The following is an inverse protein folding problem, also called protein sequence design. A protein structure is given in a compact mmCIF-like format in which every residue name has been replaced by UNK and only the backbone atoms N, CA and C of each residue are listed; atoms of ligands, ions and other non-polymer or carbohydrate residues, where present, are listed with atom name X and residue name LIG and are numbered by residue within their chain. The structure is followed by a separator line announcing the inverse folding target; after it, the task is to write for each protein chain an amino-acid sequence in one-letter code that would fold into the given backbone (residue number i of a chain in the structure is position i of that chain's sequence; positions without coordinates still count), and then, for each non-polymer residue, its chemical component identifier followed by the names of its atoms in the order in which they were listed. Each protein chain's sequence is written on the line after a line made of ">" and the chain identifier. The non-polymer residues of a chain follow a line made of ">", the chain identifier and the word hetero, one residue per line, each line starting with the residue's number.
data_IF_521323612583
#
_entry.id   IF_521323612583
#
_cell.length_a   1.000
_cell.length_b   1.000
_cell.length_c   1.000
_cell.angle_alpha   90.00
_cell.angle_beta   90.00
_cell.angle_gamma   90.00
#
_symmetry.space_group_name_H-M   'P 1'
#
loop_
_entity.id
_entity.type
_entity.pdbx_description
1 polymer ?
#
# COMPACT_ATOMS: atom_id res chain seq x y z
N UNK A 1 -60.06 61.14 26.26
CA UNK A 1 -59.79 59.89 25.26
C UNK A 1 -58.60 60.29 25.25
N UNK A 2 -57.37 59.50 25.25
CA UNK A 2 -56.09 59.20 24.93
C UNK A 2 -55.64 57.96 23.83
N UNK A 3 -55.13 58.55 22.30
CA UNK A 3 -54.82 57.87 21.20
C UNK A 3 -53.41 57.21 22.05
N UNK A 4 -54.23 55.24 21.58
CA UNK A 4 -53.43 54.53 21.80
C UNK A 4 -52.15 54.53 20.53
N UNK A 5 -51.34 54.42 20.89
CA UNK A 5 -49.74 54.05 19.74
C UNK A 5 -50.36 53.09 19.12
N UNK A 6 -49.38 53.51 17.84
CA UNK A 6 -49.24 52.51 16.81
C UNK A 6 -48.03 51.68 16.97
N UNK A 7 -48.50 50.17 16.74
CA UNK A 7 -47.37 48.96 17.04
C UNK A 7 -46.81 49.46 15.90
N UNK A 8 -45.47 49.93 15.66
CA UNK A 8 -44.19 49.74 15.46
C UNK A 8 -43.35 48.29 14.79
N UNK A 9 -43.22 47.70 14.46
CA UNK A 9 -42.13 46.72 13.77
C UNK A 9 -41.25 45.82 14.93
N UNK A 10 -42.15 44.81 15.65
CA UNK A 10 -41.13 43.84 16.19
C UNK A 10 -41.71 42.48 16.38
N UNK A 11 -41.61 41.63 14.34
CA UNK A 11 -41.85 40.47 14.55
C UNK A 11 -41.34 39.74 12.99
N UNK A 12 -40.41 40.63 12.65
CA UNK A 12 -39.18 39.94 11.70
C UNK A 12 -38.49 39.08 11.69
N UNK A 13 -38.50 38.60 13.27
CA UNK A 13 -37.79 37.46 13.70
C UNK A 13 -37.72 36.22 14.31
N UNK A 14 -39.01 35.95 14.08
CA UNK A 14 -39.82 34.44 13.98
C UNK A 14 -39.47 33.20 13.29
N UNK A 15 -38.49 32.22 13.30
CA UNK A 15 -38.15 31.48 12.27
C UNK A 15 -39.88 31.09 12.52
N UNK A 16 -40.37 30.88 10.82
CA UNK A 16 -41.53 30.27 9.86
C UNK A 16 -41.38 28.79 10.55
N UNK A 17 -42.43 28.53 11.41
CA UNK A 17 -42.16 27.10 12.02
C UNK A 17 -41.94 25.95 10.64
N UNK A 18 -40.86 25.54 10.42
CA UNK A 18 -41.48 24.67 9.13
C UNK A 18 -41.62 23.49 9.51
N UNK A 19 -43.02 23.82 8.37
CA UNK A 19 -44.45 22.53 8.54
C UNK A 19 -43.64 21.37 7.68
N UNK A 20 -43.98 20.31 8.86
CA UNK A 20 -43.32 19.00 8.85
C UNK A 20 -44.15 18.47 7.27
N UNK A 21 -42.84 18.59 6.30
CA UNK A 21 -43.03 17.91 4.78
C UNK A 21 -43.80 16.85 4.85
N UNK A 22 -45.20 16.23 4.78
CA UNK A 22 -45.61 14.58 4.59
C UNK A 22 -44.56 13.77 3.96
N UNK A 23 -44.29 12.54 4.10
CA UNK A 23 -43.76 11.49 3.74
C UNK A 23 -43.07 11.70 2.25
N UNK A 24 -42.26 12.16 1.78
CA UNK A 24 -41.84 13.07 0.30
C UNK A 24 -41.22 11.46 -0.25
N UNK A 25 -41.99 10.73 -0.80
CA UNK A 25 -41.74 9.73 -2.10
C UNK A 25 -40.90 10.20 -3.13
N UNK A 26 -40.07 11.27 -3.17
CA UNK A 26 -39.20 12.00 -3.98
C UNK A 26 -37.90 11.22 -4.38
N UNK A 27 -37.28 11.08 -5.66
CA UNK A 27 -36.18 10.67 -6.25
C UNK A 27 -34.73 10.90 -5.38
N UNK A 28 -34.94 11.66 -4.51
CA UNK A 28 -33.95 12.29 -3.16
C UNK A 28 -34.49 11.31 -1.95
N UNK A 29 -35.88 10.78 -1.61
CA UNK A 29 -35.49 10.04 -0.96
C UNK A 29 -35.98 8.52 -1.00
N UNK A 30 -36.07 8.47 -2.22
CA UNK A 30 -35.88 7.11 -2.58
C UNK A 30 -34.29 6.25 -2.38
N UNK A 31 -34.35 5.36 -1.76
CA UNK A 31 -33.49 3.97 -1.26
C UNK A 31 -32.71 3.90 -2.63
N UNK A 32 -31.53 5.43 -2.53
CA UNK A 32 -30.34 4.89 -3.86
C UNK A 32 -29.93 3.89 -3.37
N UNK A 33 -29.63 3.12 -4.59
CA UNK A 33 -29.20 1.71 -4.57
C UNK A 33 -28.34 1.28 -3.71
N UNK A 34 -28.02 -0.11 -3.33
CA UNK A 34 -26.99 -0.41 -2.57
C UNK A 34 -25.75 -0.26 -3.29
N UNK A 35 -25.32 0.10 -4.61
CA UNK A 35 -24.00 0.29 -5.02
C UNK A 35 -23.87 2.37 -4.52
N UNK A 36 -24.60 3.15 -4.77
CA UNK A 36 -24.43 4.83 -3.97
C UNK A 36 -24.32 4.69 -2.37
N UNK A 37 -25.10 4.40 -1.70
CA UNK A 37 -24.39 3.75 -0.49
C UNK A 37 -23.33 3.39 -0.23
N UNK A 38 -22.78 2.98 -0.81
CA UNK A 38 -21.55 2.14 -0.46
C UNK A 38 -20.41 3.49 -1.23
N UNK A 39 -20.66 4.16 -1.63
CA UNK A 39 -19.72 4.87 -2.74
C UNK A 39 -19.70 6.20 -1.96
N UNK A 40 -20.90 6.43 -1.39
CA UNK A 40 -20.74 7.21 -0.62
C UNK A 40 -20.21 7.36 1.00
N UNK A 41 -20.39 5.85 1.19
CA UNK A 41 -19.59 5.52 2.75
C UNK A 41 -18.19 5.66 2.23
N UNK A 42 -17.81 5.10 1.54
CA UNK A 42 -16.33 4.76 0.66
C UNK A 42 -16.08 6.17 0.87
N UNK A 43 -16.50 6.84 -0.09
CA UNK A 43 -16.07 8.71 0.40
C UNK A 43 -16.04 9.39 1.58
N UNK A 44 -17.03 9.12 2.39
CA UNK A 44 -17.18 9.82 3.70
C UNK A 44 -15.82 9.04 4.66
N UNK A 45 -15.57 7.86 4.53
CA UNK A 45 -14.49 7.40 5.17
C UNK A 45 -12.87 7.86 5.00
N UNK A 46 -13.23 7.99 3.53
CA UNK A 46 -11.68 8.21 2.59
C UNK A 46 -11.36 9.76 3.19
N UNK A 47 -12.73 10.65 3.08
CA UNK A 47 -12.20 12.38 3.73
C UNK A 47 -12.06 12.49 5.04
N UNK A 48 -12.76 10.93 6.27
CA UNK A 48 -12.74 11.25 7.43
C UNK A 48 -11.04 10.86 7.70
N UNK A 49 -10.74 9.52 7.06
CA UNK A 49 -9.11 8.94 7.44
C UNK A 49 -8.29 10.67 7.09
N UNK A 50 -8.28 11.17 5.90
CA UNK A 50 -7.32 12.10 5.61
C UNK A 50 -7.41 13.22 6.67
N UNK A 51 -8.79 14.09 6.72
CA UNK A 51 -8.81 14.60 7.99
C UNK A 51 -8.14 14.23 9.35
N UNK A 52 -8.25 12.65 9.70
CA UNK A 52 -7.88 12.76 10.89
C UNK A 52 -5.78 12.13 10.32
N UNK A 53 -5.66 12.02 9.40
CA UNK A 53 -4.25 12.19 8.77
C UNK A 53 -3.39 13.61 8.97
N UNK A 54 -4.39 14.84 8.82
CA UNK A 54 -4.21 16.16 8.85
C UNK A 54 -3.90 16.35 9.87
N UNK A 55 -4.70 15.93 11.12
CA UNK A 55 -4.71 16.40 12.26
C UNK A 55 -3.61 15.52 13.11
N UNK A 56 -3.58 14.42 12.83
CA UNK A 56 -2.33 13.57 13.65
C UNK A 56 -1.10 14.04 13.16
N UNK A 57 -0.97 14.96 11.89
CA UNK A 57 0.59 15.56 11.60
C UNK A 57 0.86 16.45 12.36
N UNK A 58 -0.46 17.38 11.99
CA UNK A 58 0.03 18.70 12.77
C UNK A 58 0.11 18.59 14.68
N UNK A 59 -0.40 17.44 15.51
CA UNK A 59 0.32 17.15 16.60
C UNK A 59 1.44 16.57 16.77
N UNK A 60 1.38 15.47 15.95
CA UNK A 60 3.03 15.17 15.42
C UNK A 60 3.91 16.20 15.50
N UNK A 61 4.18 16.78 14.24
CA UNK A 61 5.08 18.35 14.33
C UNK A 61 4.85 19.27 15.37
N UNK A 62 3.85 19.26 16.25
CA UNK A 62 4.10 20.03 17.69
C UNK A 62 4.64 19.62 18.29
N UNK A 63 4.78 17.81 18.94
CA UNK A 63 5.37 17.40 19.40
C UNK A 63 6.82 17.05 19.39
N UNK A 64 7.41 16.66 17.76
CA UNK A 64 8.41 16.87 16.83
C UNK A 64 9.24 17.90 17.18
N UNK A 65 7.98 18.96 17.03
CA UNK A 65 9.53 20.46 17.24
C UNK A 65 10.15 20.58 18.80
N UNK A 66 11.12 20.41 18.36
CA UNK A 66 12.14 20.76 19.76
C UNK A 66 11.02 21.59 20.76
N UNK A 67 10.61 21.41 22.10
CA UNK A 67 10.32 22.38 23.22
C UNK A 67 10.64 23.98 22.51
N UNK A 68 10.49 24.71 21.93
CA UNK A 68 10.95 26.42 22.03
C UNK A 68 10.20 26.85 23.06
N UNK A 69 10.41 26.33 24.22
CA UNK A 69 10.37 27.39 25.69
C UNK A 69 10.93 28.66 25.73
N UNK A 70 11.00 29.67 25.29
CA UNK A 70 11.63 30.63 25.06
C UNK A 70 12.00 30.87 26.48
N UNK A 71 12.52 30.49 27.37
CA UNK A 71 12.99 30.87 28.59
C UNK A 71 14.06 30.44 29.55
N UNK A 72 14.60 30.30 28.90
CA UNK A 72 16.13 29.71 29.58
C UNK A 72 17.38 30.12 28.81
N UNK A 73 17.66 30.78 28.37
CA UNK A 73 19.02 31.18 27.79
C UNK A 73 19.08 32.82 27.34
N UNK A 74 19.39 33.78 28.40
CA UNK A 74 19.67 35.07 28.68
C UNK A 74 20.90 35.08 29.16
N UNK A 75 22.15 35.07 29.57
CA UNK A 75 23.28 35.36 29.96
C UNK A 75 24.34 34.10 29.70
N UNK A 76 24.75 33.87 28.74
CA UNK A 76 26.77 34.58 29.42
C UNK A 76 27.30 35.07 27.96
N UNK A 77 27.62 36.47 27.64
CA UNK A 77 28.74 36.31 27.13
C UNK A 77 29.89 35.89 28.62
N UNK A 78 31.00 35.71 27.56
CA UNK A 78 31.93 35.40 27.93
C UNK A 78 33.16 34.36 27.48
N UNK A 79 34.18 35.50 26.22
CA UNK A 79 35.13 34.81 25.95
C UNK A 79 36.55 34.71 26.85
N UNK A 80 37.04 33.94 26.51
CA UNK A 80 38.48 33.72 26.93
C UNK A 80 39.65 33.27 25.81
N UNK A 81 40.67 34.29 25.61
CA UNK A 81 40.96 34.00 24.86
C UNK A 81 42.64 33.40 25.27
N UNK A 82 43.48 32.40 24.25
CA UNK A 82 44.94 32.12 24.23
C UNK A 82 44.76 30.73 24.00
N UNK A 83 46.12 30.34 23.55
CA UNK A 83 47.31 29.55 23.23
C UNK A 83 46.50 27.81 23.78
N UNK A 84 45.82 27.19 22.68
CA UNK A 84 46.46 25.92 22.66
C UNK A 84 47.16 25.43 21.95
N UNK A 85 48.15 24.99 21.11
CA UNK A 85 48.76 24.36 20.31
C UNK A 85 47.91 23.32 19.41
N UNK A 86 47.29 23.21 18.39
CA UNK A 86 46.22 22.58 17.80
C UNK A 86 46.88 20.95 17.52
N UNK A 87 45.81 20.37 18.44
CA UNK A 87 46.96 19.24 18.04
C UNK A 87 47.01 18.66 16.80
N UNK A 88 48.04 18.43 16.34
CA UNK A 88 48.52 17.91 15.12
C UNK A 88 47.86 16.53 14.90
N UNK A 89 47.34 16.58 14.05
CA UNK A 89 46.35 15.36 13.01
C UNK A 89 47.79 14.62 12.57
N UNK A 90 48.72 14.16 13.28
CA UNK A 90 49.45 13.21 12.86
C UNK A 90 49.61 12.15 13.58
N UNK A 91 48.92 10.99 13.19
CA UNK A 91 49.22 9.79 14.02
C UNK A 91 50.38 9.20 14.38
N UNK A 92 50.77 9.35 15.80
CA UNK A 92 51.49 8.39 17.00
C UNK A 92 52.12 7.70 16.09
N UNK A 93 53.44 7.38 16.46
CA UNK A 93 54.75 6.95 15.16
C UNK A 93 54.30 5.33 15.15
N UNK A 94 53.68 4.95 16.60
CA UNK A 94 53.52 3.32 16.76
C UNK A 94 52.17 2.83 16.14
N UNK A 95 51.13 3.74 16.18
CA UNK A 95 50.36 3.49 14.69
C UNK A 95 50.53 3.33 13.49
N UNK A 96 51.29 4.07 12.80
CA UNK A 96 51.89 4.38 11.34
C UNK A 96 52.34 2.84 11.21
N UNK A 97 53.52 2.45 12.13
CA UNK A 97 54.22 1.08 11.96
C UNK A 97 53.24 -0.27 12.23
N UNK A 98 51.92 -0.13 12.62
CA UNK A 98 50.74 -1.07 12.58
C UNK A 98 50.29 -1.12 11.23
N UNK A 99 50.26 0.08 10.88
CA UNK A 99 49.90 0.08 9.22
C UNK A 99 50.99 0.23 8.03
N UNK A 100 51.85 0.33 8.16
CA UNK A 100 52.92 -0.26 7.43
C UNK A 100 53.53 -2.03 7.20
N UNK A 101 52.91 -2.43 8.33
CA UNK A 101 53.46 -4.27 8.40
C UNK A 101 52.44 -4.29 7.36
N UNK A 102 52.64 -5.52 6.17
CA UNK A 102 51.62 -6.41 5.86
C UNK A 102 50.81 -6.87 6.67
N UNK A 103 49.45 -7.40 6.56
CA UNK A 103 49.20 -8.36 6.85
C UNK A 103 48.99 -9.44 6.69
N UNK A 104 49.52 -10.51 6.95
CA UNK A 104 49.64 -11.42 6.59
C UNK A 104 48.54 -12.25 5.85
N UNK A 105 49.06 -12.93 4.80
CA UNK A 105 47.94 -13.34 3.84
C UNK A 105 47.47 -14.80 4.62
N UNK A 106 45.85 -14.64 4.89
CA UNK A 106 45.33 -15.43 5.66
C UNK A 106 45.49 -16.71 5.10
N UNK A 107 46.26 -17.59 5.77
CA UNK A 107 45.93 -18.92 5.71
C UNK A 107 44.96 -19.83 5.67
N UNK A 108 44.63 -20.72 4.96
CA UNK A 108 43.11 -21.38 4.70
C UNK A 108 43.51 -21.94 5.42
N UNK A 109 42.39 -21.62 6.78
CA UNK A 109 42.54 -22.16 8.33
C UNK A 109 41.89 -23.51 8.10
N UNK A 110 42.87 -24.62 8.24
CA UNK A 110 41.68 -26.03 8.48
C UNK A 110 41.11 -26.26 9.90
N UNK A 111 40.15 -26.17 9.24
CA UNK A 111 38.77 -26.11 9.90
C UNK A 111 38.60 -27.98 10.59
N UNK A 112 39.99 -28.32 11.50
CA UNK A 112 39.66 -29.49 11.78
C UNK A 112 39.86 -29.56 13.44
N UNK A 113 40.01 -28.18 14.08
CA UNK A 113 40.18 -28.16 15.44
C UNK A 113 39.15 -27.80 16.01
N UNK A 114 38.14 -28.78 15.90
CA UNK A 114 36.71 -28.88 16.53
C UNK A 114 36.43 -29.92 16.58
N UNK A 115 36.21 -30.13 18.50
CA UNK A 115 36.12 -31.18 18.87
C UNK A 115 34.39 -31.24 19.01
N UNK A 116 33.97 -32.18 19.38
CA UNK A 116 32.45 -32.15 19.26
C UNK A 116 31.64 -30.76 19.64
N UNK A 117 31.16 -29.98 18.76
CA UNK A 117 31.04 -28.45 19.01
C UNK A 117 29.29 -28.88 19.37
N UNK A 118 29.54 -28.83 20.81
CA UNK A 118 27.99 -28.37 21.88
C UNK A 118 27.15 -28.39 20.88
N UNK A 119 26.09 -28.73 20.70
CA UNK A 119 25.06 -28.10 20.12
C UNK A 119 24.36 -26.91 20.67
N UNK A 120 24.22 -25.65 19.95
CA UNK A 120 24.06 -24.43 20.89
C UNK A 120 22.86 -24.20 21.54
N UNK A 121 21.92 -23.94 21.99
CA UNK A 121 20.63 -24.56 22.69
C UNK A 121 20.17 -23.38 21.67
N UNK A 122 18.98 -22.93 21.33
CA UNK A 122 18.39 -22.29 20.96
C UNK A 122 17.77 -20.87 21.89
N UNK A 123 18.31 -20.25 21.68
CA UNK A 123 17.77 -18.81 22.73
C UNK A 123 16.27 -18.61 22.85
N UNK A 124 15.76 -18.97 23.54
CA UNK A 124 14.04 -18.46 24.01
C UNK A 124 13.70 -17.59 23.57
N UNK A 125 13.33 -16.93 22.23
CA UNK A 125 12.59 -15.86 21.66
C UNK A 125 11.42 -15.16 22.51
N UNK A 126 11.94 -14.03 23.34
CA UNK A 126 10.37 -13.68 23.57
C UNK A 126 9.50 -13.24 21.89
N UNK A 127 8.03 -13.58 23.03
CA UNK A 127 6.86 -13.14 22.27
C UNK A 127 6.73 -14.64 20.71
N UNK A 128 7.39 -15.55 20.54
CA UNK A 128 7.18 -16.88 20.09
C UNK A 128 5.53 -17.07 19.95
N UNK A 129 4.84 -16.88 20.46
CA UNK A 129 3.13 -17.16 19.57
C UNK A 129 3.09 -16.07 18.89
N UNK A 130 3.39 -14.61 19.27
CA UNK A 130 3.54 -13.50 18.08
C UNK A 130 3.75 -13.92 17.08
N UNK A 131 5.28 -14.21 16.75
CA UNK A 131 6.04 -14.45 15.83
C UNK A 131 5.49 -15.71 14.51
N UNK A 132 4.68 -16.60 15.51
CA UNK A 132 4.02 -17.71 14.70
C UNK A 132 2.81 -17.19 14.12
N UNK A 133 1.89 -16.25 14.97
CA UNK A 133 0.71 -15.79 14.06
C UNK A 133 0.82 -14.65 13.08
N UNK A 134 2.41 -14.23 12.87
CA UNK A 134 2.73 -13.64 12.33
C UNK A 134 3.02 -13.80 10.39
N UNK A 135 3.56 -15.34 11.43
CA UNK A 135 4.12 -16.42 10.33
C UNK A 135 2.45 -16.86 9.66
N UNK A 136 1.71 -17.50 10.26
CA UNK A 136 0.37 -17.88 10.03
C UNK A 136 -0.29 -16.50 8.82
N UNK A 137 -0.25 -15.63 9.08
CA UNK A 137 -0.99 -14.36 8.16
C UNK A 137 -0.17 -14.14 7.23
N UNK A 138 1.22 -14.29 7.11
CA UNK A 138 2.34 -14.26 5.88
C UNK A 138 1.43 -15.24 4.97
N UNK A 139 1.45 -16.21 6.00
CA UNK A 139 1.20 -17.73 4.88
C UNK A 139 -0.12 -17.63 4.35
N UNK A 140 -1.53 -17.00 4.82
CA UNK A 140 -2.16 -16.59 4.26
C UNK A 140 -2.08 -15.96 3.26
N UNK A 141 -1.96 -14.79 3.62
CA UNK A 141 -1.61 -13.64 2.12
C UNK A 141 -1.15 -14.20 1.15
N UNK A 142 0.12 -15.05 1.61
CA UNK A 142 1.11 -15.54 0.20
C UNK A 142 -0.02 -16.60 -0.42
N UNK A 143 -0.82 -17.63 0.28
CA UNK A 143 -2.20 -18.75 -0.33
C UNK A 143 -2.94 -17.53 -1.10
N UNK A 144 -3.33 -16.89 -0.85
CA UNK A 144 -4.39 -16.22 -1.40
C UNK A 144 -4.10 -15.36 -2.69
N UNK A 145 -2.57 -14.95 -2.27
CA UNK A 145 -1.94 -14.04 -3.82
C UNK A 145 -1.37 -15.32 -4.64
N UNK A 146 -1.07 -16.39 -4.05
CA UNK A 146 -0.87 -17.68 -5.42
C UNK A 146 -2.41 -17.93 -6.31
N UNK A 147 -3.21 -18.28 -5.33
CA UNK A 147 -5.08 -18.69 -5.64
C UNK A 147 -4.81 -17.40 -7.37
N UNK A 148 -5.55 -16.01 -6.61
CA UNK A 148 -5.19 -15.30 -7.65
C UNK A 148 -4.21 -15.31 -8.75
N UNK A 149 -3.03 -15.45 -8.67
CA UNK A 149 -2.30 -15.71 -9.97
C UNK A 149 -2.46 -17.15 -10.71
N UNK A 150 -2.51 -17.88 -9.92
CA UNK A 150 -3.35 -19.48 -10.38
C UNK A 150 -4.43 -19.50 -11.58
N UNK A 151 -5.38 -18.90 -11.19
CA UNK A 151 -6.98 -18.08 -11.33
C UNK A 151 -6.65 -17.39 -12.70
N UNK A 152 -5.30 -16.10 -12.54
CA UNK A 152 -5.14 -15.40 -13.66
C UNK A 152 -4.54 -16.09 -14.98
N UNK A 153 -3.84 -17.05 -14.37
CA UNK A 153 -2.76 -17.26 -15.01
C UNK A 153 -3.82 -19.07 -16.51
N UNK A 154 -4.50 -19.53 -15.82
CA UNK A 154 -6.15 -20.10 -15.97
C UNK A 154 -7.05 -19.34 -17.30
N UNK A 155 -7.40 -18.36 -16.70
CA UNK A 155 -7.92 -17.24 -17.31
C UNK A 155 -6.72 -16.94 -18.54
N UNK A 156 -5.96 -16.51 -18.68
CA UNK A 156 -4.92 -16.07 -19.42
C UNK A 156 -4.75 -17.34 -20.69
N UNK A 157 -4.48 -18.38 -20.02
CA UNK A 157 -4.32 -19.75 -21.00
C UNK A 157 -6.12 -19.60 -22.12
N UNK A 158 -6.75 -19.65 -21.23
CA UNK A 158 -8.39 -19.90 -22.20
C UNK A 158 -8.65 -18.45 -22.78
N UNK A 159 -7.80 -17.40 -22.38
CA UNK A 159 -7.91 -16.12 -23.86
C UNK A 159 -7.00 -16.55 -24.43
N UNK A 160 -6.13 -17.13 -24.61
CA UNK A 160 -4.92 -17.24 -25.84
C UNK A 160 -5.41 -18.07 -26.31
N UNK A 161 -5.93 -19.53 -26.21
CA UNK A 161 -6.34 -20.47 -26.67
C UNK A 161 -7.45 -19.99 -27.61
N UNK A 162 -8.41 -18.87 -27.41
CA UNK A 162 -9.22 -18.04 -27.69
C UNK A 162 -8.84 -17.58 -28.70
N UNK A 163 -7.90 -16.45 -28.50
CA UNK A 163 -7.78 -15.78 -29.49
C UNK A 163 -6.71 -16.25 -30.63
N UNK A 164 -6.57 -17.52 -30.38
CA UNK A 164 -5.08 -18.70 -31.36
C UNK A 164 -5.93 -19.11 -32.18
N UNK A 165 -7.41 -19.87 -31.90
CA UNK A 165 -8.45 -20.54 -32.63
C UNK A 165 -9.19 -18.98 -33.06
N UNK A 166 -9.43 -18.07 -32.50
CA UNK A 166 -10.01 -16.74 -33.62
C UNK A 166 -8.87 -16.38 -34.84
N UNK A 167 -7.98 -16.15 -34.66
CA UNK A 167 -6.94 -15.54 -35.74
C UNK A 167 -6.49 -16.82 -36.80
N UNK A 168 -6.89 -18.20 -36.31
CA UNK A 168 -6.35 -18.95 -37.55
C UNK A 168 -8.43 -18.89 -38.32
N UNK A 169 -8.98 -19.34 -37.04
CA UNK A 169 -10.59 -19.22 -38.09
C UNK A 169 -10.77 -17.74 -39.08
N UNK A 170 -9.88 -16.86 -38.86
CA UNK A 170 -10.10 -15.46 -39.26
C UNK A 170 -9.24 -15.92 -40.74
N UNK A 171 -8.18 -16.05 -40.53
CA UNK A 171 -6.86 -16.67 -41.51
C UNK A 171 -8.01 -17.88 -42.45
N UNK A 172 -8.50 -18.84 -42.59
CA UNK A 172 -8.99 -19.23 -43.11
C UNK A 172 -10.34 -18.97 -43.79
N UNK A 173 -11.33 -18.14 -43.14
CA UNK A 173 -12.20 -17.17 -43.78
C UNK A 173 -11.80 -16.02 -44.53
N UNK A 174 -10.45 -15.73 -44.21
CA UNK A 174 -10.32 -14.72 -45.44
C UNK A 174 -10.25 -15.36 -46.31
N UNK A 175 -10.77 -14.52 -47.19
CA UNK A 175 -11.20 -15.10 -48.53
C UNK A 175 -9.82 -15.66 -49.68
N UNK A 176 -9.76 -16.32 -50.40
CA UNK A 176 -8.90 -16.62 -51.89
C UNK A 176 -9.05 -15.27 -52.50
N UNK A 177 -8.19 -15.79 -53.70
CA UNK A 177 -8.04 -14.19 -54.96
C UNK A 177 -9.38 -14.28 -55.30
N UNK A 178 -10.48 -15.27 -55.47
CA UNK A 178 -12.05 -15.75 -55.95
C UNK A 178 -12.50 -15.19 -54.47
N UNK A 179 -12.81 -14.32 -53.38
CA UNK A 179 -13.09 -14.24 -52.33
C UNK A 179 -13.79 -15.44 -51.38
N UNK A 180 -13.33 -17.02 -52.10
CA UNK A 180 -14.15 -18.39 -51.24
C UNK A 180 -13.61 -18.71 -50.11
N UNK A 181 -13.76 -19.43 -49.19
CA UNK A 181 -13.56 -19.73 -48.05
C UNK A 181 -12.42 -20.56 -48.43
N UNK A 182 -11.46 -20.55 -47.50
CA UNK A 182 -10.08 -21.94 -47.49
C UNK A 182 -10.36 -23.29 -46.83
N UNK A 183 -11.32 -24.04 -47.23
CA UNK A 183 -12.45 -24.81 -46.37
C UNK A 183 -11.22 -26.31 -45.57
N UNK A 184 -10.16 -26.31 -46.31
CA UNK A 184 -9.04 -27.31 -46.06
C UNK A 184 -8.27 -26.62 -44.85
N UNK A 185 -8.12 -25.32 -44.66
CA UNK A 185 -7.70 -24.83 -43.25
C UNK A 185 -8.93 -24.64 -42.51
N UNK A 186 -9.79 -24.47 -43.01
CA UNK A 186 -11.73 -24.28 -41.63
C UNK A 186 -11.30 -25.59 -40.66
N UNK A 187 -11.57 -26.32 -42.00
CA UNK A 187 -11.52 -27.67 -41.64
C UNK A 187 -11.27 -28.67 -40.22
N UNK A 188 -9.40 -28.17 -40.75
CA UNK A 188 -8.73 -28.63 -39.11
C UNK A 188 -9.00 -27.62 -37.79
N UNK A 189 -9.10 -26.88 -37.86
CA UNK A 189 -9.49 -25.75 -36.99
C UNK A 189 -11.16 -26.28 -36.43
N UNK A 190 -12.55 -26.68 -37.40
CA UNK A 190 -13.18 -26.72 -36.46
C UNK A 190 -12.74 -28.59 -36.11
N UNK A 191 -12.30 -29.48 -37.19
CA UNK A 191 -12.16 -30.79 -36.14
C UNK A 191 -11.30 -31.06 -34.82
N UNK A 192 -10.50 -29.93 -34.33
CA UNK A 192 -9.74 -29.48 -33.29
C UNK A 192 -11.04 -28.91 -32.15
N UNK A 193 -11.89 -28.51 -32.54
CA UNK A 193 -13.28 -27.76 -31.66
C UNK A 193 -13.85 -28.96 -31.52
N UNK A 194 -14.33 -29.41 -32.13
CA UNK A 194 -14.97 -30.80 -32.37
C UNK A 194 -14.80 -31.94 -31.42
N UNK A 195 -13.24 -32.53 -31.48
CA UNK A 195 -12.25 -32.74 -30.32
C UNK A 195 -12.26 -32.57 -28.93
N UNK A 196 -12.62 -31.51 -28.84
CA UNK A 196 -12.67 -31.00 -27.27
C UNK A 196 -13.51 -30.44 -26.95
N UNK A 197 -14.55 -30.84 -27.71
CA UNK A 197 -16.70 -31.08 -27.45
C UNK A 197 -16.53 -32.43 -27.32
N UNK A 198 -16.32 -33.17 -27.55
CA UNK A 198 -16.43 -34.74 -27.43
C UNK A 198 -15.61 -35.80 -26.77
N UNK A 199 -14.27 -34.96 -26.63
CA UNK A 199 -13.61 -35.57 -25.92
C UNK A 199 -12.98 -35.26 -24.39
N UNK A 200 -14.25 -34.49 -23.91
CA UNK A 200 -14.67 -33.74 -22.74
C UNK A 200 -15.51 -34.69 -22.15
N UNK A 201 -15.78 -36.02 -21.35
CA UNK A 201 -16.39 -36.58 -20.50
C UNK A 201 -17.70 -35.43 -19.98
#
# INVERSE_FOLDING_TARGET
>A
MAPTRPHDDADRSRPSKKLNKGFSIGPANLPDGTHRRKVQKIKKSLIHKAKLKKEYRKVQAQNDAPAQNPAYYDNSEEEPGADMPEPTLEPHPDRVKMLEEPSPEPEPETKNFSGPRRQRRQRPQPFEKEAELGRQRKERIAAEQKAREEAEQERARKLGERERFRKTMAKARHGGPNGQRKLGRESTVLLEKARRLVGKP
#
